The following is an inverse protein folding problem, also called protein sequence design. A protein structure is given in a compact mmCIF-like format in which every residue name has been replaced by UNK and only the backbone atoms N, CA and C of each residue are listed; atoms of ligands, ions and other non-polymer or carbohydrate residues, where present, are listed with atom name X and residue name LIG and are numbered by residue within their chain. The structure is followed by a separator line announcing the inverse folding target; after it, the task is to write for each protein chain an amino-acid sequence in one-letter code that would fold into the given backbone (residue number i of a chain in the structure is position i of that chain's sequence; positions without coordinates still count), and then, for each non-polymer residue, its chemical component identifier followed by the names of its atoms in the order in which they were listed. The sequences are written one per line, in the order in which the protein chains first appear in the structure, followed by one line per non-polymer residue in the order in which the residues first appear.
data_IF_714448506739
#
_entry.id   IF_714448506739
#
_cell.length_a   1.000
_cell.length_b   1.000
_cell.length_c   1.000
_cell.angle_alpha   90.00
_cell.angle_beta   90.00
_cell.angle_gamma   90.00
#
_symmetry.space_group_name_H-M   'P 1'
#
loop_
_entity.id
_entity.type
_entity.pdbx_description
1 polymer ?
#
# COMPACT_ATOMS: atom_id res chain seq x y z
N UNK A 1 -14.98 -73.18 -19.91
CA UNK A 1 -15.11 -73.02 -18.61
C UNK A 1 -15.19 -71.38 -18.28
N UNK A 2 -15.75 -70.42 -18.31
CA UNK A 2 -15.41 -69.18 -17.79
C UNK A 2 -15.50 -69.12 -16.32
N UNK A 3 -14.52 -68.42 -15.66
CA UNK A 3 -14.06 -67.99 -14.03
C UNK A 3 -15.27 -66.36 -14.07
N UNK A 4 -15.83 -66.13 -13.31
CA UNK A 4 -16.26 -64.30 -13.28
C UNK A 4 -15.20 -64.05 -12.14
N UNK A 5 -15.17 -62.77 -13.39
CA UNK A 5 -13.86 -61.63 -12.60
C UNK A 5 -14.67 -61.50 -10.73
N UNK A 6 -13.60 -61.58 -9.81
CA UNK A 6 -14.33 -60.80 -8.43
C UNK A 6 -13.97 -59.45 -8.53
N UNK A 7 -15.41 -58.54 -8.49
CA UNK A 7 -15.50 -57.43 -8.21
C UNK A 7 -15.33 -57.32 -6.63
N UNK A 8 -13.82 -56.17 -7.24
CA UNK A 8 -13.55 -55.60 -5.91
C UNK A 8 -14.08 -54.08 -5.70
N UNK A 9 -14.36 -54.70 -5.06
CA UNK A 9 -15.31 -53.22 -3.96
C UNK A 9 -14.41 -52.56 -3.60
N UNK A 10 -14.20 -51.32 -3.30
CA UNK A 10 -13.67 -50.57 -3.24
C UNK A 10 -13.85 -50.21 -1.55
N UNK A 11 -12.85 -50.50 -1.28
CA UNK A 11 -13.46 -50.30 0.45
C UNK A 11 -13.18 -48.60 0.74
N UNK A 12 -14.30 -47.90 1.18
CA UNK A 12 -14.29 -46.76 1.11
C UNK A 12 -14.20 -46.57 3.07
N UNK A 13 -12.77 -46.70 3.19
CA UNK A 13 -12.18 -46.65 4.48
C UNK A 13 -11.99 -44.91 4.46
N UNK A 14 -12.86 -44.29 4.39
CA UNK A 14 -12.79 -42.70 5.23
C UNK A 14 -13.08 -42.88 6.58
N UNK A 15 -12.05 -43.36 7.47
CA UNK A 15 -12.20 -42.90 8.95
C UNK A 15 -12.79 -41.76 8.64
N UNK A 16 -13.82 -41.17 8.94
CA UNK A 16 -14.13 -39.59 9.49
C UNK A 16 -13.75 -40.22 10.81
N UNK A 17 -12.48 -38.67 10.42
CA UNK A 17 -11.64 -38.20 11.56
C UNK A 17 -12.96 -37.27 12.60
N UNK A 18 -13.47 -37.81 13.92
CA UNK A 18 -14.49 -37.31 15.00
C UNK A 18 -13.91 -35.67 14.88
N UNK A 19 -14.60 -34.86 14.31
CA UNK A 19 -14.74 -33.48 13.98
C UNK A 19 -14.12 -32.59 15.84
N UNK A 20 -14.01 -33.30 16.25
CA UNK A 20 -13.59 -32.57 17.67
C UNK A 20 -11.98 -33.50 17.92
N UNK A 21 -10.92 -33.50 17.25
CA UNK A 21 -10.42 -33.66 17.27
C UNK A 21 -9.41 -32.66 18.09
N UNK A 22 -8.59 -32.97 19.11
CA UNK A 22 -7.81 -32.02 19.92
C UNK A 22 -6.88 -31.41 19.21
N UNK A 23 -6.18 -31.77 18.42
CA UNK A 23 -5.24 -31.54 16.97
C UNK A 23 -6.22 -30.36 16.06
N UNK A 24 -7.03 -30.79 15.94
CA UNK A 24 -8.13 -29.76 15.09
C UNK A 24 -8.62 -28.42 15.65
N UNK A 25 -8.46 -28.17 16.78
CA UNK A 25 -8.81 -27.76 17.79
C UNK A 25 -7.85 -26.78 18.00
N UNK A 26 -6.56 -26.86 18.56
CA UNK A 26 -5.19 -26.65 18.15
C UNK A 26 -4.92 -25.97 17.03
N UNK A 27 -4.72 -26.83 15.81
CA UNK A 27 -5.19 -25.95 14.68
C UNK A 27 -5.45 -24.60 14.02
N UNK A 28 -7.30 -24.83 14.60
CA UNK A 28 -8.23 -23.83 14.46
C UNK A 28 -8.07 -22.61 15.28
N UNK A 29 -7.44 -23.00 17.25
CA UNK A 29 -6.93 -22.22 17.57
C UNK A 29 -6.27 -21.35 17.28
N UNK A 30 -4.66 -21.91 16.61
CA UNK A 30 -3.41 -20.97 16.18
C UNK A 30 -3.94 -20.72 15.09
N UNK A 31 -4.75 -20.42 13.87
CA UNK A 31 -5.10 -20.37 12.69
C UNK A 31 -6.09 -18.82 13.50
N UNK A 32 -6.82 -19.35 13.94
CA UNK A 32 -7.83 -18.01 14.74
C UNK A 32 -6.51 -17.11 15.35
N UNK A 33 -5.44 -17.35 16.19
CA UNK A 33 -4.76 -16.40 15.85
C UNK A 33 -4.48 -15.67 15.80
N UNK A 34 -4.06 -15.80 14.30
CA UNK A 34 -3.27 -15.37 12.59
C UNK A 34 -4.47 -14.54 12.39
N UNK A 35 -5.98 -15.16 11.93
CA UNK A 35 -6.73 -14.27 11.69
C UNK A 35 -7.49 -13.44 12.18
N UNK A 36 -7.43 -13.55 14.00
CA UNK A 36 -8.19 -12.46 14.74
C UNK A 36 -7.03 -11.21 14.59
N UNK A 37 -6.69 -10.69 13.23
CA UNK A 37 -6.63 -9.32 13.41
C UNK A 37 -7.95 -8.71 13.53
N UNK A 38 -8.85 -9.36 13.34
CA UNK A 38 -10.17 -8.86 13.08
C UNK A 38 -10.63 -7.93 14.99
N UNK A 39 -9.69 -7.90 15.55
CA UNK A 39 -9.38 -6.55 16.72
C UNK A 39 -8.64 -5.77 16.52
N UNK A 40 -8.12 -5.20 15.97
CA UNK A 40 -7.79 -4.27 16.02
C UNK A 40 -8.18 -3.28 15.11
N UNK A 41 -8.35 -2.51 16.15
CA UNK A 41 -9.24 -1.34 15.75
C UNK A 41 -8.35 -0.20 14.80
N UNK A 42 -8.98 0.29 13.82
CA UNK A 42 -8.25 1.44 12.45
C UNK A 42 -6.98 2.35 12.76
N UNK A 43 -7.56 2.43 14.13
CA UNK A 43 -6.18 3.76 14.90
C UNK A 43 -4.71 3.12 15.10
N UNK A 44 -4.80 1.55 15.65
CA UNK A 44 -4.32 1.16 15.90
C UNK A 44 -3.30 0.07 14.72
N UNK A 45 -4.01 -0.03 13.82
CA UNK A 45 -3.32 -0.32 12.13
C UNK A 45 -2.44 0.91 11.66
N UNK A 46 -3.56 1.55 11.71
CA UNK A 46 -2.85 3.55 11.39
C UNK A 46 -1.13 3.44 11.80
N UNK A 47 -1.52 3.60 13.29
CA UNK A 47 -0.50 3.50 14.03
C UNK A 47 0.67 3.08 14.10
N UNK A 48 0.57 1.42 13.95
CA UNK A 48 1.23 0.15 13.45
C UNK A 48 2.30 0.18 12.52
N UNK A 49 1.49 0.84 11.19
CA UNK A 49 2.07 1.34 9.94
C UNK A 49 2.55 2.50 9.97
N UNK A 50 2.19 3.35 10.82
CA UNK A 50 3.21 4.63 10.95
C UNK A 50 4.07 4.65 11.40
N UNK A 51 4.40 3.27 12.63
CA UNK A 51 5.69 3.25 13.25
C UNK A 51 6.84 2.29 12.29
N UNK A 52 6.68 1.76 10.97
CA UNK A 52 7.37 1.52 10.22
C UNK A 52 8.10 2.48 9.06
N UNK A 53 7.04 3.51 9.45
CA UNK A 53 7.43 4.66 8.00
C UNK A 53 8.13 6.07 8.74
N UNK A 54 8.55 5.78 10.39
CA UNK A 54 9.47 6.62 11.26
C UNK A 54 11.22 6.62 10.69
N UNK A 55 11.54 5.13 10.33
CA UNK A 55 12.80 5.49 10.07
C UNK A 55 13.09 6.21 8.88
N UNK A 56 11.69 6.69 7.74
CA UNK A 56 11.88 7.67 6.50
C UNK A 56 11.42 8.76 6.20
N UNK A 57 10.95 9.46 7.75
CA UNK A 57 10.30 10.54 8.12
C UNK A 57 11.36 12.01 7.40
N UNK A 58 12.59 11.82 6.60
CA UNK A 58 12.83 12.64 6.19
C UNK A 58 12.36 12.74 4.46
N UNK A 59 11.93 11.82 4.05
CA UNK A 59 11.18 11.40 2.98
C UNK A 59 10.26 11.89 2.86
N UNK A 60 9.60 11.58 4.10
CA UNK A 60 8.30 11.92 4.49
C UNK A 60 7.91 13.24 4.39
N UNK A 61 8.85 13.93 4.90
CA UNK A 61 8.92 15.66 5.01
C UNK A 61 9.05 16.11 3.88
N UNK A 62 10.32 15.68 2.65
CA UNK A 62 10.21 16.44 1.93
C UNK A 62 9.17 16.02 0.74
N UNK A 63 8.28 14.63 0.48
CA UNK A 63 6.98 14.62 -0.22
C UNK A 63 5.74 15.63 0.28
N UNK A 64 5.86 15.68 1.89
CA UNK A 64 4.85 17.10 1.89
C UNK A 64 5.46 18.49 1.90
N UNK A 65 6.44 18.80 1.80
CA UNK A 65 7.01 20.16 1.40
C UNK A 65 7.21 20.30 -0.19
N UNK A 66 7.06 19.24 -1.11
CA UNK A 66 7.28 19.11 -2.62
C UNK A 66 5.42 19.54 -2.35
N UNK A 67 4.70 18.67 -2.31
CA UNK A 67 3.29 18.84 -2.41
C UNK A 67 2.31 20.12 -1.75
N UNK A 68 2.84 20.49 -0.71
CA UNK A 68 2.14 21.94 -0.17
C UNK A 68 3.10 23.19 -1.42
N UNK A 69 3.90 23.32 -1.91
CA UNK A 69 4.91 24.00 -2.54
C UNK A 69 4.34 23.99 -3.76
N UNK A 70 3.89 22.69 -4.32
CA UNK A 70 3.14 22.59 -5.85
C UNK A 70 1.96 23.14 -5.64
N UNK A 71 1.28 23.09 -4.30
CA UNK A 71 -0.17 23.68 -4.49
C UNK A 71 -0.10 24.96 -4.58
N UNK A 72 0.40 25.59 -3.66
CA UNK A 72 0.72 27.24 -3.79
C UNK A 72 0.66 27.66 -5.19
N UNK A 73 1.50 26.93 -5.56
CA UNK A 73 2.01 27.40 -7.04
C UNK A 73 1.21 27.01 -8.26
N UNK A 74 0.01 25.99 -8.00
CA UNK A 74 -0.75 26.10 -8.63
C UNK A 74 -1.84 26.83 -8.63
N UNK A 75 -1.99 27.62 -7.15
CA UNK A 75 -2.75 28.15 -6.84
C UNK A 75 -2.62 29.75 -7.53
N UNK A 76 -1.57 29.82 -7.49
CA UNK A 76 -0.65 31.10 -7.87
C UNK A 76 -1.13 31.27 -9.92
N UNK A 77 -0.99 30.25 -10.51
CA UNK A 77 -1.35 30.00 -11.87
C UNK A 77 -2.78 30.17 -11.92
N UNK A 78 -3.79 29.86 -11.01
CA UNK A 78 -5.42 30.40 -10.77
C UNK A 78 -4.97 31.90 -10.68
N UNK A 79 -4.48 32.40 -10.13
CA UNK A 79 -4.77 33.85 -9.64
C UNK A 79 -4.30 34.79 -10.79
N UNK A 80 -2.62 34.08 -11.37
CA UNK A 80 -2.44 34.93 -12.81
C UNK A 80 -3.09 35.09 -13.77
N UNK A 81 -3.97 33.95 -14.28
CA UNK A 81 -4.60 33.57 -15.06
C UNK A 81 -6.38 34.64 -15.14
N UNK A 82 -6.42 35.04 -13.87
CA UNK A 82 -7.33 35.76 -13.51
C UNK A 82 -7.09 37.20 -13.54
N UNK A 83 -6.01 37.39 -13.07
CA UNK A 83 -5.27 39.07 -13.45
C UNK A 83 -4.82 38.82 -15.13
N UNK A 84 -4.93 38.22 -16.00
CA UNK A 84 -4.30 38.08 -17.79
C UNK A 84 -6.02 38.97 -18.08
N UNK A 85 -6.53 37.75 -17.18
CA UNK A 85 -8.25 37.96 -17.80
C UNK A 85 -8.72 39.50 -17.43
N UNK A 86 -8.71 39.88 -16.15
CA UNK A 86 -8.84 41.89 -15.90
C UNK A 86 -7.94 42.43 -16.38
N UNK A 87 -6.58 42.42 -16.82
CA UNK A 87 -5.79 43.19 -17.81
C UNK A 87 -6.27 43.26 -19.10
N UNK A 88 -6.64 42.15 -19.67
CA UNK A 88 -7.43 42.12 -20.72
C UNK A 88 -8.72 42.60 -21.16
N UNK A 89 -9.60 42.76 -19.67
CA UNK A 89 -10.76 43.43 -19.78
C UNK A 89 -10.69 44.89 -19.78
N UNK A 90 -9.06 45.66 -19.11
CA UNK A 90 -9.12 46.85 -18.95
C UNK A 90 -8.35 47.06 -19.91
N UNK A 91 -7.57 46.44 -21.07
CA UNK A 91 -6.80 46.98 -21.99
C UNK A 91 -5.54 47.28 -21.27
N UNK A 92 -5.36 46.67 -19.96
CA UNK A 92 -3.90 47.16 -19.45
C UNK A 92 -2.68 46.53 -20.47
N UNK A 93 -1.33 46.08 -20.27
CA UNK A 93 -0.25 45.14 -20.88
C UNK A 93 -0.31 44.16 -19.71
N UNK A 94 -0.67 42.79 -20.27
CA UNK A 94 -0.21 41.75 -19.14
C UNK A 94 1.06 41.18 -19.69
N UNK A 95 2.10 41.20 -21.11
CA UNK A 95 2.80 40.31 -21.22
C UNK A 95 3.55 39.52 -19.93
N UNK A 96 3.81 40.72 -18.96
CA UNK A 96 4.37 40.51 -17.63
C UNK A 96 4.12 39.34 -16.60
N UNK A 97 2.36 39.15 -16.65
CA UNK A 97 1.71 38.52 -16.19
C UNK A 97 1.80 36.71 -17.22
N UNK A 98 1.86 36.98 -18.46
CA UNK A 98 1.95 35.94 -19.15
C UNK A 98 3.26 35.41 -18.68
N UNK A 99 4.23 36.10 -18.87
CA UNK A 99 5.85 35.28 -18.17
C UNK A 99 5.95 34.78 -17.01
N UNK A 100 5.12 35.19 -16.03
CA UNK A 100 5.22 34.73 -14.81
C UNK A 100 4.17 33.31 -14.83
N UNK A 101 3.15 33.63 -15.39
CA UNK A 101 2.51 32.01 -15.28
C UNK A 101 3.14 30.93 -16.27
N UNK A 102 4.02 31.15 -17.14
CA UNK A 102 4.53 30.08 -18.22
C UNK A 102 5.78 29.86 -16.81
N UNK A 103 6.38 30.42 -15.75
CA UNK A 103 7.15 30.24 -15.06
C UNK A 103 7.17 29.38 -13.68
N UNK A 104 5.68 29.97 -13.49
CA UNK A 104 4.73 29.28 -11.88
C UNK A 104 4.40 27.65 -12.47
N UNK A 105 4.27 28.04 -13.87
CA UNK A 105 3.40 26.48 -13.87
C UNK A 105 4.59 25.58 -14.15
N UNK A 106 5.38 25.60 -15.08
CA UNK A 106 6.68 25.02 -15.12
C UNK A 106 7.45 25.06 -13.97
N UNK A 107 7.08 25.33 -12.93
CA UNK A 107 7.56 25.18 -11.63
C UNK A 107 6.98 23.88 -11.14
N UNK A 108 5.82 24.49 -10.91
CA UNK A 108 4.46 23.59 -10.35
C UNK A 108 4.51 22.21 -10.82
N UNK A 109 4.87 21.95 -11.69
CA UNK A 109 5.39 20.74 -13.04
C UNK A 109 6.45 19.75 -12.44
N UNK A 110 7.19 21.03 -12.24
CA UNK A 110 8.56 20.34 -12.02
C UNK A 110 8.55 19.71 -10.21
N UNK A 111 7.17 20.77 -9.43
CA UNK A 111 7.33 20.05 -8.25
C UNK A 111 6.51 18.91 -8.04
N UNK A 112 5.77 18.76 -8.71
CA UNK A 112 4.54 17.92 -8.97
C UNK A 112 5.65 16.28 -9.58
N UNK A 113 6.55 16.57 -10.43
CA UNK A 113 7.37 15.49 -10.67
C UNK A 113 8.12 15.02 -9.28
N UNK A 114 8.78 16.14 -8.83
CA UNK A 114 9.67 15.93 -7.59
C UNK A 114 8.89 15.77 -6.69
N UNK A 115 7.85 15.78 -6.05
CA UNK A 115 7.04 15.07 -5.34
C UNK A 115 6.32 13.52 -5.35
N UNK A 116 6.61 13.34 -6.72
CA UNK A 116 5.72 11.88 -7.12
C UNK A 116 7.02 10.87 -7.07
N UNK A 117 8.11 11.64 -7.18
CA UNK A 117 9.49 10.90 -7.09
C UNK A 117 9.57 10.18 -6.09
N UNK A 118 9.77 11.35 -5.08
CA UNK A 118 10.38 11.05 -3.54
C UNK A 118 9.28 10.17 -3.14
N UNK A 119 8.16 10.15 -3.17
CA UNK A 119 6.66 9.46 -2.89
C UNK A 119 7.10 8.05 -3.12
N UNK A 120 7.14 7.38 -4.31
CA UNK A 120 7.19 6.51 -4.94
C UNK A 120 9.22 5.92 -4.25
N UNK A 121 9.73 6.73 -4.67
CA UNK A 121 11.25 6.04 -3.94
C UNK A 121 10.96 5.48 -2.33
N UNK A 122 10.37 6.10 -1.77
CA UNK A 122 10.03 5.55 -0.38
C UNK A 122 9.08 4.62 -0.22
N UNK A 123 8.08 4.80 -0.84
CA UNK A 123 7.03 3.49 -1.06
C UNK A 123 7.64 2.08 -1.32
N UNK A 124 8.58 2.35 -2.65
CA UNK A 124 9.72 0.99 -3.05
C UNK A 124 10.13 0.43 -1.81
N UNK A 125 11.00 1.36 -1.51
CA UNK A 125 11.75 0.84 -0.41
C UNK A 125 11.19 0.41 0.78
N UNK A 126 10.33 1.04 1.26
CA UNK A 126 9.05 0.36 2.55
C UNK A 126 8.69 -1.07 2.14
N UNK A 127 8.38 -1.24 0.79
CA UNK A 127 7.83 -2.60 -0.02
C UNK A 127 9.12 -3.57 0.48
N UNK A 128 10.25 -3.23 -0.66
CA UNK A 128 11.34 -4.14 0.00
C UNK A 128 11.41 -4.08 1.13
N UNK A 129 11.91 -3.64 2.28
CA UNK A 129 11.80 -3.86 3.51
C UNK A 129 10.69 -5.16 4.09
N UNK A 130 9.46 -4.61 3.68
CA UNK A 130 8.32 -5.61 4.30
C UNK A 130 8.63 -6.93 3.73
N UNK A 131 8.95 -7.13 2.65
CA UNK A 131 9.18 -8.32 1.99
C UNK A 131 10.41 -8.89 2.76
N UNK A 132 11.36 -8.42 2.86
CA UNK A 132 12.26 -8.70 3.67
C UNK A 132 12.40 -9.52 4.77
N UNK A 133 11.58 -8.51 5.30
CA UNK A 133 10.67 -8.53 7.33
C UNK A 133 9.59 -10.02 7.39
N UNK A 134 8.74 -9.87 6.10
CA UNK A 134 8.03 -11.28 5.99
C UNK A 134 8.85 -12.24 5.84
N UNK A 135 9.59 -12.44 4.61
CA UNK A 135 10.93 -13.59 4.54
C UNK A 135 11.57 -14.10 5.58
N UNK A 136 11.98 -13.37 6.17
CA UNK A 136 12.47 -13.75 7.56
C UNK A 136 11.52 -14.14 8.58
N UNK A 137 10.55 -13.74 8.64
CA UNK A 137 9.47 -14.12 9.64
C UNK A 137 9.27 -15.72 9.00
N UNK A 138 9.01 -15.85 7.79
CA UNK A 138 8.38 -17.19 7.68
C UNK A 138 9.24 -18.35 7.50
N UNK A 139 10.95 -17.76 7.39
CA UNK A 139 12.45 -18.78 7.54
C UNK A 139 12.40 -19.02 9.04
N UNK A 140 12.22 -17.97 10.39
CA UNK A 140 12.06 -18.48 11.57
C UNK A 140 10.93 -19.50 12.06
N UNK A 141 9.59 -19.52 11.12
CA UNK A 141 8.98 -20.45 11.19
C UNK A 141 8.67 -22.04 10.43
N UNK A 142 9.88 -21.56 9.66
CA UNK A 142 10.03 -23.08 8.98
C UNK A 142 10.58 -24.28 9.17
N UNK A 143 10.49 -25.55 9.87
CA UNK A 143 10.07 -25.98 8.18
C UNK A 143 7.92 -26.08 8.82
N UNK A 144 8.35 -26.12 10.34
CA UNK A 144 6.55 -26.72 10.70
C UNK A 144 5.02 -25.73 9.85
N UNK A 145 5.47 -24.64 9.79
CA UNK A 145 4.14 -23.65 9.27
C UNK A 145 4.06 -23.72 7.88
N UNK A 146 4.84 -24.05 6.93
CA UNK A 146 5.14 -24.23 5.40
C UNK A 146 4.85 -25.64 4.97
N UNK A 147 4.66 -26.39 5.99
CA UNK A 147 3.82 -27.80 5.25
C UNK A 147 3.16 -28.06 5.52
N UNK A 148 1.98 -26.94 6.17
CA UNK A 148 0.38 -26.62 6.69
C UNK A 148 -0.25 -25.96 5.85
N UNK A 149 0.86 -25.12 5.11
CA UNK A 149 -0.11 -23.58 4.20
C UNK A 149 0.18 -24.04 2.80
N UNK A 150 -0.78 -23.64 1.97
CA UNK A 150 -0.22 -23.68 0.30
C UNK A 150 0.65 -22.55 0.09
N UNK A 151 1.54 -22.78 -1.09
CA UNK A 151 2.44 -22.22 -1.42
C UNK A 151 1.91 -20.82 -1.92
N UNK A 152 0.70 -20.62 -2.63
CA UNK A 152 -0.45 -20.01 -3.11
C UNK A 152 -0.67 -18.86 -2.26
N UNK A 153 -1.15 -19.34 -0.77
CA UNK A 153 -1.41 -17.89 0.06
C UNK A 153 -0.14 -17.46 0.58
N UNK A 154 1.02 -18.19 0.83
CA UNK A 154 2.72 -17.48 1.07
C UNK A 154 2.74 -16.35 -0.11
N UNK A 155 2.40 -17.14 -1.30
CA UNK A 155 2.88 -15.62 -2.14
C UNK A 155 2.06 -14.45 -2.16
N UNK A 156 0.81 -14.75 -1.79
CA UNK A 156 -0.47 -13.70 -2.08
C UNK A 156 0.13 -12.91 -0.74
N UNK A 157 0.35 -13.22 0.12
CA UNK A 157 0.62 -12.51 1.42
C UNK A 157 2.04 -11.57 0.92
N UNK A 158 2.99 -12.19 0.26
CA UNK A 158 4.50 -11.45 0.27
C UNK A 158 4.26 -10.46 -0.81
N UNK A 159 3.39 -10.73 -1.89
CA UNK A 159 3.50 -9.76 -2.81
C UNK A 159 2.20 -8.80 -2.43
N UNK A 160 1.14 -9.47 -2.87
CA UNK A 160 -0.39 -8.55 -2.93
C UNK A 160 -0.29 -7.73 -2.02
N UNK A 161 -0.29 -8.06 -0.61
CA UNK A 161 -0.78 -7.64 1.05
C UNK A 161 0.28 -6.84 0.91
N UNK A 162 1.62 -6.74 0.79
CA UNK A 162 2.37 -5.85 0.69
C UNK A 162 2.47 -4.59 -0.22
N UNK A 163 1.90 -5.11 -1.60
CA UNK A 163 1.50 -3.92 -2.41
C UNK A 163 0.22 -3.14 -2.09
N UNK A 164 -0.82 -3.68 -1.53
CA UNK A 164 -1.38 -3.13 -0.87
C UNK A 164 -0.77 -1.73 -0.20
N UNK A 165 -0.09 -2.23 0.95
CA UNK A 165 0.18 -1.14 1.63
C UNK A 165 1.00 -0.27 1.46
N UNK A 166 1.73 -0.53 0.22
CA UNK A 166 2.43 0.67 -0.68
C UNK A 166 1.61 1.61 -1.34
N UNK A 167 0.62 0.98 -2.17
CA UNK A 167 -0.82 1.46 -2.68
C UNK A 167 -0.97 2.72 -1.59
N UNK A 168 -1.48 2.23 -0.41
CA UNK A 168 -2.37 3.51 0.77
C UNK A 168 -1.63 4.16 0.92
N UNK A 169 0.17 4.13 0.83
CA UNK A 169 1.02 5.19 1.47
C UNK A 169 0.99 6.22 0.48
N UNK A 170 1.22 6.14 -1.20
CA UNK A 170 1.70 6.35 -1.94
C UNK A 170 0.17 7.51 -2.84
N UNK A 171 -0.70 7.26 -2.56
CA UNK A 171 -1.91 7.26 -2.87
C UNK A 171 -3.23 7.81 -2.26
N UNK A 172 -3.21 6.93 -0.68
CA UNK A 172 -3.95 8.07 0.44
C UNK A 172 -3.52 8.70 1.04
N UNK A 173 -2.26 8.26 1.76
CA UNK A 173 -1.71 9.23 2.90
C UNK A 173 -1.16 10.18 3.02
N UNK A 174 -0.40 10.25 1.65
CA UNK A 174 1.05 11.36 1.02
C UNK A 174 -0.73 12.73 0.69
N UNK A 175 -1.24 12.14 -0.48
CA UNK A 175 -2.23 12.99 -0.56
C UNK A 175 -3.47 13.83 0.17
N UNK A 176 -3.56 13.05 1.18
CA UNK A 176 -4.32 13.59 2.29
C UNK A 176 -4.16 14.57 3.52
N UNK A 177 -2.97 14.26 3.76
CA UNK A 177 -1.90 15.37 4.13
C UNK A 177 -1.64 16.48 3.36
N UNK A 178 -1.61 16.39 2.39
CA UNK A 178 -1.71 17.70 1.63
C UNK A 178 -2.60 18.67 1.61
N UNK A 179 -3.52 17.90 1.37
CA UNK A 179 -5.22 18.13 1.05
C UNK A 179 -5.66 19.01 2.57
N UNK A 180 -4.61 18.22 3.71
CA UNK A 180 -5.30 18.74 5.23
C UNK A 180 -4.65 20.41 5.40
N UNK A 181 -3.46 20.37 4.70
CA UNK A 181 -2.81 21.42 5.30
C UNK A 181 -2.81 22.98 4.01
N UNK A 182 -3.50 22.52 3.28
CA UNK A 182 -4.06 23.97 1.88
C UNK A 182 -5.49 24.31 2.55
#
# INVERSE_FOLDING_TARGET
THQPLKEISPANSQTERPLNDPLDQQINAETEGIVKAEGLNWVQVCKALMSHIMPWKRRLIMTFLFGVLRVIAFIGVGVLSALIVMALKNQTPFDDYLIFLIIIASVSGILHWLESWVAHDMAFRLLAEMRIQVFRKLDQIAPAYLVRRRTGDLMGIVTQDVELVEYFFAHTVAPAFVSVLV
#
